data_IF_636256925208
#
_entry.id   IF_636256925208
#
_cell.length_a   1.000
_cell.length_b   1.000
_cell.length_c   1.000
_cell.angle_alpha   90.00
_cell.angle_beta   90.00
_cell.angle_gamma   90.00
#
_symmetry.space_group_name_H-M   'P 1'
#
loop_
_entity.id
_entity.type
_entity.pdbx_description
1 polymer ?
#
# COMPACT_ATOMS: atom_id res chain seq x y z
N UNK A 1 -14.40 -3.72 0.78
CA UNK A 1 -14.39 -2.47 1.92
C UNK A 1 -15.80 -1.26 2.37
N UNK A 2 -15.14 -0.97 0.85
CA UNK A 2 -16.20 0.66 0.22
C UNK A 2 -17.45 0.23 0.12
N UNK A 3 -18.05 -1.39 -0.67
CA UNK A 3 -19.32 -1.51 -0.26
C UNK A 3 -19.86 -1.72 1.44
N UNK A 4 -19.05 -2.28 2.45
CA UNK A 4 -19.65 -2.53 3.49
C UNK A 4 -19.49 -0.95 4.33
N UNK A 5 -19.07 -0.16 3.85
CA UNK A 5 -18.62 1.60 4.50
C UNK A 5 -20.38 1.75 3.60
N UNK A 6 -20.74 1.57 2.41
CA UNK A 6 -21.72 1.95 1.98
C UNK A 6 -22.95 1.58 2.33
N UNK A 7 -22.95 0.38 2.80
CA UNK A 7 -23.98 -0.37 3.17
C UNK A 7 -24.47 0.13 4.88
N UNK A 8 -23.26 0.46 5.96
CA UNK A 8 -23.73 0.78 7.04
C UNK A 8 -24.25 2.42 7.02
N UNK A 9 -24.17 3.44 5.95
CA UNK A 9 -24.21 4.51 5.59
C UNK A 9 -25.34 4.46 4.96
N UNK A 10 -26.20 3.59 4.42
CA UNK A 10 -27.27 3.14 3.73
C UNK A 10 -28.12 3.24 5.00
N UNK A 11 -27.76 2.25 6.33
CA UNK A 11 -28.30 1.57 7.30
C UNK A 11 -28.58 2.66 8.39
N UNK A 12 -27.85 3.92 8.62
CA UNK A 12 -27.35 4.83 9.50
C UNK A 12 -29.13 5.01 10.10
N UNK A 13 -30.29 5.34 9.09
CA UNK A 13 -31.28 6.07 9.29
C UNK A 13 -32.20 4.60 10.68
N UNK A 14 -31.96 3.46 10.19
CA UNK A 14 -32.62 2.13 10.65
C UNK A 14 -31.31 1.76 11.99
N UNK A 15 -30.33 2.54 12.73
CA UNK A 15 -29.67 1.82 13.63
C UNK A 15 -29.49 2.79 14.56
N UNK A 16 -29.27 2.45 15.75
CA UNK A 16 -29.12 3.11 17.10
C UNK A 16 -27.61 3.71 17.07
N UNK A 17 -27.85 4.83 17.68
CA UNK A 17 -26.39 5.85 17.73
C UNK A 17 -25.35 4.69 18.12
N UNK A 18 -25.58 3.89 19.10
CA UNK A 18 -24.23 3.04 19.47
C UNK A 18 -23.90 2.16 18.49
N UNK A 19 -25.01 1.33 17.51
CA UNK A 19 -24.34 0.29 16.48
C UNK A 19 -24.03 1.18 15.22
N UNK A 20 -24.47 2.48 15.12
CA UNK A 20 -24.20 3.37 14.10
C UNK A 20 -21.97 3.08 14.26
N UNK A 21 -21.90 3.81 15.68
CA UNK A 21 -20.53 3.92 16.07
C UNK A 21 -19.79 2.53 15.85
N UNK A 22 -20.33 1.38 16.88
CA UNK A 22 -19.68 0.03 16.94
C UNK A 22 -19.63 -0.22 15.73
N UNK A 23 -20.76 -0.56 14.69
CA UNK A 23 -19.87 -0.67 13.04
C UNK A 23 -19.00 0.36 12.00
N UNK A 24 -18.84 1.03 12.34
CA UNK A 24 -17.96 2.63 11.84
C UNK A 24 -16.47 2.00 12.41
N UNK A 25 -16.46 1.88 14.18
CA UNK A 25 -15.19 0.95 14.66
C UNK A 25 -14.74 -0.29 13.86
N UNK A 26 -15.70 -1.15 13.76
CA UNK A 26 -15.59 -2.39 13.37
C UNK A 26 -14.83 -2.37 12.07
N UNK A 27 -15.31 -1.47 10.80
CA UNK A 27 -14.87 -1.52 9.35
C UNK A 27 -13.54 -0.13 9.77
N UNK A 28 -13.36 0.03 10.49
CA UNK A 28 -12.21 1.20 10.73
C UNK A 28 -10.60 0.12 11.14
N UNK A 29 -11.35 -0.51 12.21
CA UNK A 29 -10.42 -1.96 12.81
C UNK A 29 -10.05 -2.70 11.42
N UNK A 30 -10.78 -3.60 10.52
CA UNK A 30 -10.53 -4.16 9.32
C UNK A 30 -9.45 -3.29 8.52
N UNK A 31 -9.84 -2.21 8.23
CA UNK A 31 -8.86 -1.42 7.18
C UNK A 31 -7.70 -0.93 7.56
N UNK A 32 -7.32 -0.70 9.05
CA UNK A 32 -6.00 -1.06 10.05
C UNK A 32 -5.57 -2.68 9.61
N UNK A 33 -6.15 -3.34 10.13
CA UNK A 33 -5.39 -4.82 9.84
C UNK A 33 -5.19 -5.20 8.47
N UNK A 34 -5.80 -4.48 7.24
CA UNK A 34 -6.00 -4.75 5.62
C UNK A 34 -4.47 -3.75 5.80
N UNK A 35 -4.47 -2.57 5.90
CA UNK A 35 -3.26 -1.87 5.85
C UNK A 35 -2.01 -2.44 6.37
N UNK A 36 -2.14 -2.86 7.18
CA UNK A 36 -0.75 -3.56 8.37
C UNK A 36 -0.44 -4.39 7.51
N UNK A 37 -1.58 -5.35 7.18
CA UNK A 37 -0.63 -6.74 6.02
C UNK A 37 -0.71 -6.21 4.63
N UNK A 38 -0.91 -4.74 3.76
CA UNK A 38 -0.29 -4.42 2.70
C UNK A 38 0.80 -3.99 3.37
N UNK A 39 1.25 -3.26 4.05
CA UNK A 39 2.60 -3.01 4.43
C UNK A 39 3.55 -3.86 4.16
N UNK A 40 3.37 -5.26 5.10
CA UNK A 40 3.98 -6.55 5.13
C UNK A 40 4.11 -6.73 3.91
N UNK A 41 3.63 -7.03 3.08
CA UNK A 41 3.73 -7.10 1.70
C UNK A 41 4.18 -6.67 0.57
N UNK A 42 3.58 -5.53 0.63
CA UNK A 42 3.91 -4.51 -0.53
C UNK A 42 5.78 -3.99 -0.33
N UNK A 43 6.08 -4.73 -1.42
CA UNK A 43 7.68 -4.30 -1.27
C UNK A 43 7.90 -2.84 -1.03
N UNK A 44 8.87 -2.54 0.18
CA UNK A 44 9.40 -0.64 0.72
C UNK A 44 10.20 -0.52 0.47
N UNK A 45 10.35 -0.43 -0.97
CA UNK A 45 10.85 -0.14 -1.92
C UNK A 45 11.97 -1.00 -1.98
N UNK A 46 12.51 -2.07 -3.31
CA UNK A 46 13.06 -2.62 -4.39
C UNK A 46 13.11 -2.66 -5.27
N UNK A 47 12.93 -1.30 -5.77
CA UNK A 47 13.28 -0.53 -7.02
C UNK A 47 14.57 -0.02 -6.63
N UNK A 48 15.91 -0.76 -5.89
CA UNK A 48 17.04 -0.43 -6.00
C UNK A 48 17.64 -0.69 -7.48
N UNK A 49 17.57 -0.08 -8.24
CA UNK A 49 18.53 0.32 -9.67
C UNK A 49 19.77 -0.64 -9.09
N UNK A 50 20.60 -1.74 -9.40
CA UNK A 50 21.85 -2.16 -9.22
C UNK A 50 22.39 -1.54 -10.53
N UNK A 51 22.97 -0.35 -10.21
CA UNK A 51 24.09 0.08 -11.49
C UNK A 51 24.89 -1.28 -11.56
N UNK A 52 24.98 -1.59 -12.70
CA UNK A 52 26.48 -2.73 -12.29
C UNK A 52 27.72 -2.06 -12.66
N UNK A 53 28.17 -1.76 -11.18
CA UNK A 53 29.93 -1.25 -11.01
C UNK A 53 30.55 -1.90 -12.61
N UNK A 54 31.08 -1.08 -13.08
CA UNK A 54 31.60 -1.69 -14.58
C UNK A 54 33.28 -1.68 -13.51
N UNK A 55 33.62 -2.71 -13.44
CA UNK A 55 35.21 -2.90 -12.93
C UNK A 55 35.25 -4.04 -13.79
N UNK A 56 36.62 -3.36 -14.25
CA UNK A 56 37.62 -4.03 -15.60
C UNK A 56 36.93 -3.23 -16.63
N UNK A 57 37.75 -2.64 -17.79
CA UNK A 57 38.92 -2.96 -17.74
C UNK A 57 39.94 -0.87 -18.06
N UNK A 58 40.53 -1.01 -17.37
CA UNK A 58 42.35 -0.05 -18.43
C UNK A 58 42.30 -0.55 -19.72
N UNK A 59 42.19 0.46 -20.87
CA UNK A 59 42.13 -0.34 -22.71
C UNK A 59 41.88 1.16 -23.01
N UNK A 60 43.18 1.72 -23.45
CA UNK A 60 43.31 2.99 -23.91
C UNK A 60 43.02 2.29 -25.61
N UNK A 61 42.11 3.08 -26.27
CA UNK A 61 42.02 3.73 -27.60
C UNK A 61 41.75 4.71 -28.03
N UNK A 62 42.03 5.25 -29.35
CA UNK A 62 41.70 6.83 -29.95
C UNK A 62 40.56 7.07 -30.60
N UNK A 63 39.64 7.84 -30.41
CA UNK A 63 38.84 8.18 -31.65
C UNK A 63 39.29 8.05 -32.84
N UNK A 64 38.33 7.87 -34.51
CA UNK A 64 38.67 7.82 -35.60
C UNK A 64 37.48 8.70 -36.18
N UNK A 65 37.97 9.60 -37.04
CA UNK A 65 37.49 10.43 -38.24
C UNK A 65 36.36 11.56 -37.40
#
# INVERSE_FOLDING_TARGET
LQSLQRQLTESVRCLAPYEVRQGQEAVMRLQAALAARRQQLQPKKKFAFRARKKEGTAGAEQPPA
#
